data_IF_292252092994
#
_entry.id   IF_292252092994
#
_cell.length_a   1.000
_cell.length_b   1.000
_cell.length_c   1.000
_cell.angle_alpha   90.00
_cell.angle_beta   90.00
_cell.angle_gamma   90.00
#
_symmetry.space_group_name_H-M   'P 1'
#
loop_
_entity.id
_entity.type
_entity.pdbx_description
1 polymer ?
#
# COMPACT_ATOMS: atom_id res chain seq x y z
N UNK A 1 -16.35 7.22 27.53
CA UNK A 1 -15.45 7.06 26.52
C UNK A 1 -15.28 8.50 25.10
N UNK A 2 -14.49 9.28 25.60
CA UNK A 2 -13.88 10.17 24.79
C UNK A 2 -13.63 9.46 23.42
N UNK A 3 -14.68 9.88 21.84
CA UNK A 3 -14.29 10.11 20.79
C UNK A 3 -13.25 10.57 20.27
N UNK A 4 -12.10 10.17 20.30
CA UNK A 4 -11.13 11.25 19.58
C UNK A 4 -11.33 11.30 18.35
N UNK A 5 -11.44 12.48 17.78
CA UNK A 5 -11.78 13.23 16.45
C UNK A 5 -10.94 12.67 15.75
N UNK A 6 -10.80 12.12 14.77
CA UNK A 6 -9.42 11.67 13.83
C UNK A 6 -8.56 13.31 13.53
N UNK A 7 -7.29 13.02 13.53
CA UNK A 7 -6.68 13.72 13.41
C UNK A 7 -6.92 14.88 11.99
N UNK A 8 -7.11 15.71 12.15
CA UNK A 8 -6.64 16.83 10.74
C UNK A 8 -6.16 16.69 9.71
N UNK A 9 -6.49 15.93 8.90
CA UNK A 9 -5.43 15.68 7.57
C UNK A 9 -5.92 16.32 6.35
N UNK A 10 -5.50 17.57 6.33
CA UNK A 10 -5.81 18.94 5.49
C UNK A 10 -5.68 17.58 3.77
N UNK A 11 -6.69 18.76 3.12
CA UNK A 11 -6.97 17.86 1.78
C UNK A 11 -5.71 18.82 0.53
N UNK A 12 -4.55 19.92 1.30
CA UNK A 12 -4.10 20.32 0.30
C UNK A 12 -2.19 20.19 1.02
N UNK A 13 -1.62 19.93 -0.17
CA UNK A 13 0.04 19.58 0.31
C UNK A 13 0.41 20.91 0.55
N UNK A 14 1.34 21.35 1.28
CA UNK A 14 2.11 22.51 0.99
C UNK A 14 4.13 21.82 0.53
N UNK A 15 4.06 22.07 -0.60
CA UNK A 15 5.85 21.94 -0.51
C UNK A 15 6.80 22.58 0.02
N UNK A 16 8.09 21.91 0.20
CA UNK A 16 9.33 22.93 0.82
C UNK A 16 9.39 24.06 0.52
N UNK A 17 9.00 23.67 -1.12
CA UNK A 17 9.42 25.73 -1.74
C UNK A 17 8.53 26.83 -1.06
N UNK A 18 7.36 26.73 -0.55
CA UNK A 18 7.03 27.47 -0.02
C UNK A 18 7.36 27.93 0.98
N UNK A 19 8.24 27.33 2.05
CA UNK A 19 9.22 27.62 3.04
C UNK A 19 10.58 28.62 2.50
N UNK A 20 10.69 28.12 1.16
CA UNK A 20 11.59 28.58 0.93
C UNK A 20 11.23 29.97 -0.32
N UNK A 21 10.24 30.28 -0.30
CA UNK A 21 9.90 31.48 -0.79
C UNK A 21 9.59 32.69 0.17
N UNK A 22 8.81 32.24 1.65
CA UNK A 22 8.51 33.16 2.18
C UNK A 22 9.63 33.47 3.03
N UNK A 23 10.96 32.72 3.29
CA UNK A 23 12.46 32.88 3.71
C UNK A 23 13.29 34.06 2.44
N UNK A 24 12.45 34.13 1.22
CA UNK A 24 13.32 35.06 -0.03
C UNK A 24 12.48 36.16 0.60
N UNK A 25 11.26 36.04 0.29
CA UNK A 25 10.34 37.01 0.63
C UNK A 25 10.60 38.04 1.91
N UNK A 26 11.00 37.62 2.94
CA UNK A 26 11.26 38.05 4.45
C UNK A 26 12.46 38.99 3.82
N UNK A 27 13.24 38.61 2.93
CA UNK A 27 14.39 38.95 2.85
C UNK A 27 14.63 40.26 1.70
N UNK A 28 13.41 40.35 0.96
CA UNK A 28 13.66 40.96 -0.11
C UNK A 28 14.07 40.10 -1.51
N UNK A 29 14.57 39.13 -1.84
CA UNK A 29 14.92 38.48 -2.72
C UNK A 29 14.42 38.13 -3.66
N UNK A 30 15.42 38.38 -5.10
CA UNK A 30 14.91 37.38 -6.00
C UNK A 30 15.23 36.10 -5.92
N UNK A 31 14.43 35.16 -6.86
CA UNK A 31 15.01 33.74 -7.26
C UNK A 31 16.15 33.86 -7.50
N UNK A 32 17.28 34.49 -8.58
CA UNK A 32 18.07 34.47 -9.35
C UNK A 32 19.20 35.24 -7.97
N UNK A 33 19.15 35.61 -6.94
CA UNK A 33 19.60 36.27 -5.64
C UNK A 33 20.07 35.17 -5.03
N UNK A 34 18.66 34.36 -4.84
CA UNK A 34 19.09 32.73 -3.34
C UNK A 34 19.85 32.05 -5.04
N UNK A 35 19.98 32.04 -5.75
CA UNK A 35 20.28 31.02 -6.94
C UNK A 35 21.96 31.28 -6.46
N UNK A 36 22.41 32.67 -6.75
CA UNK A 36 23.76 33.40 -7.04
C UNK A 36 24.47 32.96 -5.44
N UNK A 37 23.48 32.81 -4.39
CA UNK A 37 23.67 32.71 -2.97
C UNK A 37 24.15 31.24 -2.72
N UNK A 38 23.22 30.16 -3.51
CA UNK A 38 23.14 28.92 -2.76
C UNK A 38 24.64 28.09 -4.34
N UNK A 39 24.85 28.99 -5.14
CA UNK A 39 26.08 28.19 -6.19
C UNK A 39 25.07 27.28 -7.15
N UNK A 40 23.79 28.03 -6.81
CA UNK A 40 22.72 26.94 -8.01
C UNK A 40 22.48 27.52 -8.93
N UNK A 41 22.04 27.58 -10.65
CA UNK A 41 20.95 27.84 -11.25
C UNK A 41 19.67 28.47 -10.98
N UNK A 42 19.94 29.63 -11.57
CA UNK A 42 17.94 30.00 -11.49
C UNK A 42 17.18 28.56 -11.98
N UNK A 43 17.07 28.49 -12.50
CA UNK A 43 16.65 27.09 -12.84
C UNK A 43 16.37 25.73 -11.85
N UNK A 44 17.37 25.87 -11.16
CA UNK A 44 17.55 25.04 -10.30
C UNK A 44 16.71 25.47 -9.27
N UNK A 45 17.08 26.70 -8.80
CA UNK A 45 16.60 27.26 -7.68
C UNK A 45 14.48 27.24 -7.70
N UNK A 46 14.44 27.66 -9.17
CA UNK A 46 12.64 27.43 -9.74
C UNK A 46 12.13 25.51 -9.80
N UNK A 47 13.06 24.92 -9.90
CA UNK A 47 12.36 23.36 -9.56
C UNK A 47 12.66 22.89 -8.67
N UNK A 48 13.22 23.94 -7.54
CA UNK A 48 12.83 23.52 -5.72
C UNK A 48 12.27 24.13 -5.16
N UNK A 49 11.33 24.99 -5.63
CA UNK A 49 10.36 25.92 -5.18
C UNK A 49 9.18 25.44 -5.50
N UNK A 50 9.13 25.06 -7.14
CA UNK A 50 8.02 24.10 -7.39
C UNK A 50 8.27 22.48 -6.98
N UNK A 51 8.64 21.82 -6.19
CA UNK A 51 8.90 20.66 -5.46
C UNK A 51 8.92 19.53 -6.97
N UNK A 52 9.87 20.56 -7.85
CA UNK A 52 9.93 19.30 -9.31
C UNK A 52 11.57 18.26 -8.89
N UNK A 53 12.08 18.88 -8.15
CA UNK A 53 13.34 18.19 -7.89
C UNK A 53 13.00 18.17 -5.96
N UNK A 54 13.58 17.06 -5.44
CA UNK A 54 13.49 16.90 -4.23
C UNK A 54 14.84 17.94 -3.44
N UNK A 55 14.46 17.97 -2.12
CA UNK A 55 15.25 18.88 -1.38
C UNK A 55 16.19 17.38 -0.75
N UNK A 56 17.82 17.55 -1.06
CA UNK A 56 18.75 16.46 -0.63
C UNK A 56 19.70 16.85 0.25
N UNK A 57 20.14 15.92 0.89
CA UNK A 57 20.81 16.80 2.34
C UNK A 57 21.77 17.61 1.87
N UNK A 58 22.75 17.58 0.37
CA UNK A 58 23.37 19.21 0.24
C UNK A 58 22.80 20.06 0.10
N UNK A 59 21.41 20.37 -0.99
CA UNK A 59 20.77 21.46 -0.54
C UNK A 59 20.15 21.44 0.71
N UNK A 60 19.55 20.98 1.29
CA UNK A 60 19.55 21.30 2.99
C UNK A 60 20.43 21.90 3.53
N UNK A 61 21.49 21.57 3.38
CA UNK A 61 22.98 22.41 4.33
C UNK A 61 22.66 23.27 3.52
N UNK A 62 23.16 23.76 2.14
CA UNK A 62 23.31 25.07 1.80
C UNK A 62 22.36 25.82 2.08
N UNK A 63 20.80 25.64 1.74
CA UNK A 63 19.61 26.17 2.51
C UNK A 63 19.68 26.65 3.97
N UNK A 64 19.81 26.15 4.89
CA UNK A 64 20.44 26.28 6.34
C UNK A 64 21.48 27.35 6.50
N UNK A 65 22.65 27.39 5.48
CA UNK A 65 23.45 28.27 5.81
C UNK A 65 23.02 29.50 4.87
N UNK A 66 22.61 30.02 4.08
CA UNK A 66 21.78 30.79 3.18
C UNK A 66 20.24 31.44 4.09
N UNK A 67 19.55 30.64 4.19
CA UNK A 67 18.08 31.16 4.69
C UNK A 67 17.69 30.83 6.53
N UNK A 68 18.70 30.00 6.26
CA UNK A 68 18.50 29.79 7.78
C UNK A 68 17.65 28.10 8.43
N UNK A 69 17.12 28.00 9.32
CA UNK A 69 16.75 26.72 9.95
C UNK A 69 17.76 25.97 9.97
N UNK A 70 17.99 24.44 10.66
CA UNK A 70 18.61 23.69 10.30
C UNK A 70 18.51 22.82 9.31
N UNK A 71 19.43 21.62 8.80
CA UNK A 71 19.52 20.98 7.57
C UNK A 71 18.18 19.77 7.89
N UNK A 72 18.13 19.22 8.70
CA UNK A 72 17.15 18.30 9.37
C UNK A 72 15.38 18.68 9.56
N UNK A 73 15.29 20.30 9.33
CA UNK A 73 13.74 21.19 8.95
C UNK A 73 14.03 20.31 7.28
N UNK A 74 14.56 20.94 6.42
CA UNK A 74 14.67 21.43 5.32
C UNK A 74 14.11 19.91 5.22
N UNK A 75 14.74 18.44 5.67
CA UNK A 75 14.94 17.27 4.82
C UNK A 75 13.73 16.85 5.74
N UNK A 76 13.02 17.46 6.77
CA UNK A 76 11.93 16.98 7.04
C UNK A 76 10.88 17.37 6.38
N UNK A 77 10.25 18.64 6.14
CA UNK A 77 9.59 19.32 4.82
C UNK A 77 9.74 18.31 4.31
N UNK A 78 10.30 18.06 3.13
CA UNK A 78 10.47 17.30 2.39
C UNK A 78 9.72 15.82 2.40
N UNK A 79 10.50 15.36 3.47
CA UNK A 79 9.61 13.94 3.69
C UNK A 79 8.21 13.95 4.25
N UNK A 80 7.64 15.14 4.68
CA UNK A 80 6.60 15.07 5.23
C UNK A 80 5.68 15.27 3.83
N UNK A 81 5.98 16.34 3.11
CA UNK A 81 5.28 16.53 1.80
C UNK A 81 5.18 15.21 0.88
N UNK A 82 6.68 14.57 0.51
CA UNK A 82 6.56 13.29 0.09
C UNK A 82 5.27 12.08 0.21
N UNK A 83 5.62 11.98 1.85
CA UNK A 83 4.50 10.64 2.26
C UNK A 83 2.90 11.45 2.28
N UNK A 84 2.40 13.19 2.32
CA UNK A 84 1.20 13.34 1.68
C UNK A 84 1.02 13.01 0.56
N UNK A 85 1.65 13.34 -0.71
CA UNK A 85 2.16 13.19 -2.28
C UNK A 85 1.16 11.58 -2.39
N UNK A 86 2.55 10.73 -1.58
CA UNK A 86 2.03 8.97 -1.55
C UNK A 86 0.74 9.12 -1.20
N UNK A 87 0.09 9.35 0.09
CA UNK A 87 -1.23 8.91 0.52
C UNK A 87 -2.50 9.64 -0.61
N UNK A 88 -2.46 10.73 -1.05
CA UNK A 88 -3.19 11.27 -2.26
C UNK A 88 -3.04 10.21 -3.13
N UNK A 89 -2.33 9.81 -3.71
CA UNK A 89 -2.14 9.16 -5.01
C UNK A 89 -2.59 7.53 -4.60
N UNK A 90 -2.24 7.56 -3.19
CA UNK A 90 -2.64 6.07 -3.16
C UNK A 90 -3.94 6.04 -3.35
N UNK A 91 -4.39 6.70 -2.15
CA UNK A 91 -6.13 7.38 -2.03
C UNK A 91 -6.93 7.13 -3.50
N UNK A 92 -6.50 8.20 -4.39
CA UNK A 92 -6.83 7.89 -5.93
C UNK A 92 -6.74 6.41 -6.77
N UNK A 93 -5.72 6.39 -6.29
CA UNK A 93 -5.67 4.35 -7.08
C UNK A 93 -6.22 3.47 -6.35
N UNK A 94 -6.59 3.44 -5.02
CA UNK A 94 -7.35 2.44 -4.55
C UNK A 94 -8.94 2.80 -5.15
N UNK A 95 -9.43 4.33 -4.84
CA UNK A 95 -10.94 4.69 -5.28
C UNK A 95 -10.85 4.07 -6.95
N UNK A 96 -9.62 3.75 -7.73
CA UNK A 96 -10.20 3.57 -9.05
C UNK A 96 -9.93 1.95 -9.11
N UNK A 97 -10.05 1.21 -8.23
CA UNK A 97 -9.83 -0.35 -8.13
C UNK A 97 -11.52 -0.51 -7.20
N UNK A 98 -11.97 0.46 -6.86
CA UNK A 98 -13.27 -0.06 -6.40
C UNK A 98 -14.19 -0.82 -6.59
N UNK A 99 -14.16 -1.22 -8.16
CA UNK A 99 -15.06 -1.87 -9.35
C UNK A 99 -14.47 -3.68 -9.16
N UNK A 100 -12.97 -3.93 -8.32
CA UNK A 100 -12.52 -5.14 -8.40
C UNK A 100 -13.39 -5.74 -6.86
N UNK A 101 -13.94 -5.25 -6.03
CA UNK A 101 -15.04 -5.67 -4.81
C UNK A 101 -15.98 -6.41 -5.38
N UNK A 102 -16.40 -6.02 -6.43
CA UNK A 102 -18.00 -6.99 -7.17
C UNK A 102 -17.14 -8.29 -7.51
N UNK A 103 -16.07 -8.72 -7.41
CA UNK A 103 -15.48 -10.04 -8.15
C UNK A 103 -15.36 -11.13 -6.82
N UNK A 104 -15.18 -10.05 -5.24
CA UNK A 104 -14.45 -10.75 -4.43
C UNK A 104 -15.55 -11.08 -3.60
N UNK A 105 -15.61 -12.32 -2.62
CA UNK A 105 -16.79 -12.24 -1.62
C UNK A 105 -16.43 -11.78 -0.29
N UNK A 106 -16.32 -10.13 -0.56
CA UNK A 106 -16.48 -9.36 0.19
C UNK A 106 -16.72 -9.65 1.76
N UNK A 107 -18.47 -9.29 2.15
CA UNK A 107 -19.42 -9.81 2.81
C UNK A 107 -18.67 -11.12 3.65
N UNK A 108 -18.53 -12.20 2.72
CA UNK A 108 -18.05 -13.46 3.47
C UNK A 108 -16.63 -12.70 4.59
N UNK A 109 -15.59 -12.65 3.44
CA UNK A 109 -14.99 -12.21 4.07
C UNK A 109 -14.70 -11.56 5.84
N UNK A 110 -15.78 -10.63 5.63
CA UNK A 110 -16.43 -9.99 6.93
C UNK A 110 -16.63 -10.51 8.13
N UNK A 111 -17.53 -11.18 7.58
CA UNK A 111 -18.01 -12.18 8.25
C UNK A 111 -17.34 -13.38 9.03
N UNK A 112 -16.01 -14.06 8.63
CA UNK A 112 -15.15 -14.97 8.86
C UNK A 112 -14.03 -14.05 9.96
N UNK A 113 -14.29 -12.65 9.85
CA UNK A 113 -13.28 -11.92 10.62
C UNK A 113 -11.78 -11.84 9.45
N UNK A 114 -11.64 -12.19 8.32
CA UNK A 114 -11.09 -12.12 7.20
C UNK A 114 -10.61 -10.81 6.93
N UNK A 115 -11.09 -9.28 7.09
CA UNK A 115 -11.83 -8.26 6.97
C UNK A 115 -12.18 -7.79 7.90
N UNK A 116 -11.73 -6.03 8.24
CA UNK A 116 -12.48 -5.49 9.23
C UNK A 116 -14.47 -5.37 8.64
N UNK A 117 -15.04 -5.22 9.67
CA UNK A 117 -16.53 -5.17 9.38
C UNK A 117 -16.29 -3.47 9.08
N UNK A 118 -16.78 -3.32 8.20
CA UNK A 118 -17.60 -1.84 7.34
C UNK A 118 -18.47 -1.92 6.75
N UNK A 119 -19.34 -0.90 6.63
CA UNK A 119 -20.36 -0.42 5.75
C UNK A 119 -19.82 -0.55 4.05
N UNK A 120 -20.54 -1.31 3.08
CA UNK A 120 -20.21 -1.23 1.76
C UNK A 120 -20.50 0.19 1.01
N UNK A 121 -20.37 1.42 2.13
CA UNK A 121 -20.57 2.71 1.32
C UNK A 121 -19.07 3.30 0.24
N UNK A 122 -19.54 4.56 -0.54
CA UNK A 122 -18.49 4.76 -0.95
C UNK A 122 -17.17 5.16 -0.47
N UNK A 123 -17.31 5.91 1.16
CA UNK A 123 -16.21 6.35 1.80
C UNK A 123 -15.52 5.17 1.89
N UNK A 124 -15.94 3.92 2.41
CA UNK A 124 -15.26 2.44 3.01
C UNK A 124 -14.81 1.49 1.95
N UNK A 125 -15.06 1.93 0.59
CA UNK A 125 -14.75 1.01 -0.34
C UNK A 125 -13.59 0.70 -0.68
N UNK A 126 -12.78 2.32 -0.68
CA UNK A 126 -11.61 2.14 -1.06
C UNK A 126 -10.28 1.60 0.18
N UNK A 127 -10.78 1.97 1.48
CA UNK A 127 -10.13 0.83 2.40
C UNK A 127 -10.44 -0.34 2.41
N UNK A 128 -11.51 -0.89 2.07
CA UNK A 128 -12.07 -2.24 1.92
C UNK A 128 -10.63 -3.13 0.72
N UNK A 129 -10.71 -1.86 -0.20
CA UNK A 129 -10.16 -2.71 -1.20
C UNK A 129 -8.37 -2.71 -0.83
N UNK A 130 -7.52 -1.75 0.02
CA UNK A 130 -6.56 -1.88 0.86
C UNK A 130 -6.36 -2.92 1.68
N UNK A 131 -7.51 -3.22 2.03
CA UNK A 131 -7.66 -4.59 3.34
C UNK A 131 -7.27 -5.81 2.57
N UNK A 132 -8.32 -5.90 1.50
CA UNK A 132 -7.92 -6.58 0.87
C UNK A 132 -6.88 -7.34 -0.63
N UNK A 133 -6.07 -6.33 -0.68
CA UNK A 133 -4.91 -6.01 -1.35
C UNK A 133 -3.83 -7.00 -0.24
N UNK A 134 -3.88 -6.08 1.44
CA UNK A 134 -3.29 -6.77 2.34
C UNK A 134 -3.40 -8.12 2.69
N UNK A 135 -4.40 -8.84 2.32
CA UNK A 135 -5.14 -10.29 2.86
C UNK A 135 -4.21 -10.86 1.65
N UNK A 136 -4.32 -10.17 0.62
CA UNK A 136 -3.80 -11.54 -0.89
C UNK A 136 -2.63 -11.38 -0.89
N UNK A 137 -1.93 -10.63 -0.46
CA UNK A 137 -0.36 -10.42 -0.35
C UNK A 137 0.26 -9.59 -1.30
N UNK A 138 -1.00 -8.83 -2.59
CA UNK A 138 -0.46 -8.38 -3.83
C UNK A 138 -0.38 -6.96 -3.98
N UNK A 139 0.36 -6.05 -4.68
CA UNK A 139 -0.03 -4.80 -4.81
C UNK A 139 -0.92 -4.15 -5.41
N UNK A 140 -1.56 -5.07 -6.60
CA UNK A 140 -3.03 -4.89 -7.19
C UNK A 140 -3.84 -5.68 -7.38
N UNK A 141 -4.75 -5.17 -8.15
CA UNK A 141 -6.15 -6.31 -8.83
C UNK A 141 -5.23 -6.96 -9.92
N UNK A 142 -4.38 -6.07 -10.68
CA UNK A 142 -4.08 -7.16 -11.51
C UNK A 142 -3.31 -8.00 -11.15
N UNK A 143 -1.72 -7.90 -10.32
CA UNK A 143 -1.21 -8.76 -9.63
C UNK A 143 -2.16 -10.00 -9.26
N UNK A 144 -3.09 -9.48 -8.79
CA UNK A 144 -4.10 -10.62 -8.00
C UNK A 144 -4.76 -11.42 -9.21
N UNK A 145 -5.06 -10.87 -10.30
CA UNK A 145 -5.16 -11.37 -11.45
C UNK A 145 -4.35 -12.32 -11.74
N UNK A 146 -3.01 -12.28 -12.10
CA UNK A 146 -2.01 -13.09 -12.35
C UNK A 146 -1.66 -14.06 -11.80
N UNK A 147 -1.65 -14.17 -10.28
CA UNK A 147 -1.25 -14.79 -9.23
C UNK A 147 -2.72 -15.76 -8.90
N UNK A 148 -4.01 -15.59 -9.20
CA UNK A 148 -4.96 -16.42 -8.86
C UNK A 148 -5.08 -17.15 -10.12
N UNK A 149 -5.45 -16.39 -11.56
CA UNK A 149 -5.59 -16.78 -12.48
C UNK A 149 -5.63 -18.28 -13.01
N UNK A 150 -4.10 -18.20 -12.71
CA UNK A 150 -2.74 -19.15 -12.72
C UNK A 150 -3.09 -20.35 -12.02
N UNK A 151 -3.61 -20.30 -10.91
CA UNK A 151 -3.79 -21.60 -9.50
C UNK A 151 -5.13 -21.66 -10.25
N UNK A 152 -6.00 -21.12 -11.14
CA UNK A 152 -7.35 -22.13 -11.79
C UNK A 152 -6.93 -23.23 -12.28
N UNK A 153 -6.11 -23.09 -13.56
CA UNK A 153 -5.90 -24.32 -14.35
C UNK A 153 -5.46 -25.64 -13.40
N UNK A 154 -5.08 -25.46 -12.27
CA UNK A 154 -4.50 -26.66 -11.74
C UNK A 154 -6.14 -27.56 -10.96
N UNK A 155 -6.92 -26.71 -10.62
CA UNK A 155 -7.96 -27.18 -10.10
C UNK A 155 -9.09 -28.11 -10.99
N UNK A 156 -9.03 -29.18 -11.17
CA UNK A 156 -9.92 -30.22 -12.21
C UNK A 156 -11.40 -29.63 -12.33
N UNK A 157 -11.84 -28.84 -12.98
CA UNK A 157 -13.38 -28.46 -12.66
C UNK A 157 -13.63 -29.80 -12.73
N UNK A 158 -14.80 -30.67 -11.95
CA UNK A 158 -15.40 -31.86 -11.86
C UNK A 158 -16.91 -30.99 -12.48
N UNK A 159 -17.39 -29.82 -12.36
CA UNK A 159 -18.56 -29.57 -12.83
C UNK A 159 -18.65 -28.17 -14.11
N UNK A 160 -19.19 -28.12 -15.01
CA UNK A 160 -19.09 -27.15 -15.57
C UNK A 160 -19.81 -25.63 -15.16
N UNK A 161 -20.23 -25.41 -13.96
CA UNK A 161 -20.45 -24.48 -13.43
C UNK A 161 -19.46 -23.40 -13.26
N UNK A 162 -19.43 -22.00 -13.63
CA UNK A 162 -18.79 -20.74 -13.31
C UNK A 162 -18.16 -20.54 -11.78
N UNK A 163 -17.02 -21.45 -11.91
CA UNK A 163 -16.39 -20.85 -10.45
C UNK A 163 -15.59 -19.73 -10.29
N UNK A 164 -16.28 -19.34 -9.22
CA UNK A 164 -16.05 -17.65 -8.70
C UNK A 164 -14.66 -17.69 -8.37
N UNK A 165 -13.90 -17.33 -9.30
CA UNK A 165 -12.54 -17.04 -8.85
C UNK A 165 -12.12 -16.57 -7.75
N UNK A 166 -12.92 -15.21 -7.35
CA UNK A 166 -12.80 -14.45 -6.21
C UNK A 166 -13.06 -15.38 -5.17
N UNK A 167 -13.79 -16.47 -5.35
CA UNK A 167 -14.61 -17.20 -3.78
C UNK A 167 -12.88 -18.36 -3.57
N UNK A 168 -12.62 -18.56 -4.89
CA UNK A 168 -11.46 -19.73 -4.73
C UNK A 168 -10.37 -18.79 -3.69
N UNK A 169 -9.75 -17.69 -4.82
CA UNK A 169 -9.07 -17.25 -4.13
C UNK A 169 -9.12 -16.97 -2.49
N UNK A 170 -10.11 -16.06 -2.16
CA UNK A 170 -10.25 -16.52 -0.57
C UNK A 170 -10.16 -17.31 0.07
N UNK A 171 -10.83 -18.35 -0.53
CA UNK A 171 -10.34 -19.77 0.30
C UNK A 171 -8.97 -19.95 0.40
N UNK A 172 -8.50 -20.03 -0.57
CA UNK A 172 -7.16 -20.84 -1.21
C UNK A 172 -6.23 -19.75 0.14
N UNK A 173 -6.56 -18.00 0.27
CA UNK A 173 -5.68 -17.60 1.11
C UNK A 173 -5.68 -17.78 2.48
N UNK A 174 -6.69 -17.18 2.92
CA UNK A 174 -7.82 -18.37 3.94
C UNK A 174 -6.91 -19.45 4.87
N UNK A 175 -6.83 -20.11 3.69
CA UNK A 175 -6.07 -21.78 4.28
C UNK A 175 -4.63 -22.04 3.97
N UNK A 176 -4.03 -20.75 3.24
CA UNK A 176 -2.65 -20.22 3.64
C UNK A 176 -2.08 -19.50 5.13
N UNK A 177 -2.62 -18.38 5.42
CA UNK A 177 -2.75 -17.89 6.62
C UNK A 177 -3.09 -19.12 7.72
N UNK A 178 -4.10 -20.15 7.96
CA UNK A 178 -3.97 -20.92 8.74
C UNK A 178 -2.73 -21.88 8.57
N UNK A 179 -2.39 -22.49 7.45
CA UNK A 179 -0.98 -22.88 7.14
C UNK A 179 -0.11 -22.76 8.09
N UNK A 180 0.33 -21.23 7.79
CA UNK A 180 1.25 -20.32 8.34
C UNK A 180 1.22 -20.54 9.66
N UNK A 181 0.09 -20.83 10.90
CA UNK A 181 0.21 -20.55 11.90
C UNK A 181 0.07 -22.13 12.39
N UNK A 182 0.39 -23.14 11.84
CA UNK A 182 0.66 -24.62 12.32
C UNK A 182 2.18 -24.68 12.43
N UNK A 183 2.21 -25.47 13.38
CA UNK A 183 4.28 -25.86 13.93
C UNK A 183 3.78 -27.00 12.80
N UNK A 184 4.03 -27.70 11.53
CA UNK A 184 4.72 -28.33 11.09
C UNK A 184 5.64 -28.83 10.87
N UNK A 185 6.27 -30.33 10.77
CA UNK A 185 7.46 -30.60 10.64
C UNK A 185 7.95 -30.50 9.19
N UNK A 186 9.05 -30.40 8.90
CA UNK A 186 9.55 -30.09 7.60
C UNK A 186 9.13 -31.28 6.72
N UNK A 187 8.99 -31.12 5.47
CA UNK A 187 8.29 -32.07 4.37
C UNK A 187 9.84 -33.29 4.41
N UNK A 188 8.82 -34.44 4.74
CA UNK A 188 10.28 -35.32 4.35
C UNK A 188 9.16 -36.34 3.80
N UNK A 189 9.61 -37.01 2.73
CA UNK A 189 8.76 -37.90 1.38
C UNK A 189 8.46 -38.85 1.58
N UNK A 190 9.75 -40.24 2.48
CA UNK A 190 9.56 -41.37 3.09
C UNK A 190 8.11 -41.29 3.88
N UNK A 191 8.17 -39.91 4.72
CA UNK A 191 7.18 -40.26 5.97
C UNK A 191 5.59 -39.97 5.32
N UNK A 192 5.78 -39.01 4.44
CA UNK A 192 4.62 -38.38 3.50
C UNK A 192 3.72 -39.60 2.52
N UNK A 193 4.56 -41.01 2.21
CA UNK A 193 4.36 -41.62 1.80
C UNK A 193 3.84 -42.55 2.49
N UNK A 194 4.18 -43.24 3.51
CA UNK A 194 3.87 -43.78 4.48
C UNK A 194 2.81 -43.25 4.81
N UNK A 195 2.35 -41.98 5.28
CA UNK A 195 1.32 -41.36 5.88
C UNK A 195 -0.24 -41.47 5.04
N UNK A 196 0.32 -41.51 3.66
CA UNK A 196 -0.74 -41.25 2.43
C UNK A 196 -1.28 -43.36 2.99
N UNK A 197 -0.35 -44.35 2.34
CA UNK A 197 -0.75 -45.37 2.68
C UNK A 197 -1.33 -45.91 4.03
N UNK A 198 -1.36 -45.10 5.13
CA UNK A 198 -1.72 -45.25 6.40
C UNK A 198 -3.15 -44.97 6.10
N UNK A 199 -3.26 -43.40 5.57
CA UNK A 199 -4.77 -43.05 5.30
C UNK A 199 -5.76 -44.04 4.67
N UNK A 200 -5.16 -44.30 3.07
CA UNK A 200 -5.55 -45.62 2.62
C UNK A 200 -6.20 -46.95 3.54
N UNK A 201 -5.89 -46.93 4.29
CA UNK A 201 -5.89 -48.18 5.12
C UNK A 201 -7.35 -47.89 5.91
N UNK A 202 -7.45 -46.91 6.15
CA UNK A 202 -9.13 -45.78 7.10
C UNK A 202 -10.06 -45.81 6.34
N UNK A 203 -9.48 -45.60 5.12
CA UNK A 203 -10.57 -45.44 4.03
C UNK A 203 -11.87 -46.51 3.49
N UNK A 204 -10.89 -47.64 3.65
CA UNK A 204 -11.19 -49.17 3.44
C UNK A 204 -11.87 -49.97 4.51
N UNK A 205 -12.09 -49.53 5.79
CA UNK A 205 -12.27 -49.48 7.00
C UNK A 205 -13.98 -49.43 7.39
N UNK A 206 -14.63 -48.24 6.35
CA UNK A 206 -16.16 -48.30 6.65
C UNK A 206 -17.20 -48.59 5.69
N UNK A 207 -17.44 -49.51 5.43
CA UNK A 207 -18.24 -50.21 5.19
C UNK A 207 -19.05 -51.30 5.92
#
# INVERSE_FOLDING_TARGET
>A
MTEQDPPFTPEWVSPPGDSITDAIEERDWTQAQLAERLGYTEKHVSLLINAKVPITEESAQKLSRVIGSTPEFWLRREAQYRAQLVQIEERDRLQSWVPWLDRLPVKDLMKQGAIAKRRLDAKNKPEIVKELLQLFGVASPDNWETCYEQKQVAFRRTRKEQSNVGAISAWLRLGEIEAEKADVPKYNKAKFEKAVQEIRKLTVLSQ
#
